data_IF_296146078761
#
_entry.id   IF_296146078761
#
_cell.length_a   1.000
_cell.length_b   1.000
_cell.length_c   1.000
_cell.angle_alpha   90.00
_cell.angle_beta   90.00
_cell.angle_gamma   90.00
#
_symmetry.space_group_name_H-M   'P 1'
#
loop_
_entity.id
_entity.type
_entity.pdbx_description
1 polymer ?
#
# COMPACT_ATOMS: atom_id res chain seq x y z
N UNK A 1 -6.86 -13.69 -7.80
CA UNK A 1 -6.21 -12.63 -6.86
C UNK A 1 -5.82 -13.00 -5.82
N UNK A 2 -4.88 -13.72 -5.16
CA UNK A 2 -4.64 -14.12 -3.95
C UNK A 2 -4.01 -13.26 -3.51
N UNK A 3 -4.50 -12.91 -1.89
CA UNK A 3 -3.83 -11.95 -1.25
C UNK A 3 -2.97 -12.64 -0.37
N UNK A 4 -1.76 -12.77 -0.03
CA UNK A 4 -0.98 -13.67 0.59
C UNK A 4 -0.40 -12.87 1.80
N UNK A 5 0.06 -11.69 1.86
CA UNK A 5 0.16 -10.46 2.76
C UNK A 5 -0.36 -11.09 4.39
N UNK A 6 -0.15 -11.45 5.42
CA UNK A 6 -1.04 -11.99 6.82
C UNK A 6 -1.51 -10.42 7.43
N UNK A 7 -0.97 -9.06 6.96
CA UNK A 7 -1.29 -8.08 7.73
C UNK A 7 -2.64 -7.51 6.72
N UNK A 8 -2.12 -7.55 5.20
CA UNK A 8 -3.31 -7.08 4.28
C UNK A 8 -4.50 -8.03 4.95
N UNK A 9 -4.15 -9.11 4.47
CA UNK A 9 -5.44 -10.31 5.11
C UNK A 9 -6.02 -9.90 6.54
N UNK A 10 -5.52 -9.80 7.21
CA UNK A 10 -6.13 -9.25 8.89
C UNK A 10 -6.88 -7.93 8.48
N UNK A 11 -6.21 -7.06 8.00
CA UNK A 11 -7.20 -5.44 7.43
C UNK A 11 -8.02 -5.62 6.71
N UNK A 12 -8.06 -6.74 5.62
CA UNK A 12 -9.41 -6.99 5.01
C UNK A 12 -10.35 -7.76 5.86
N UNK A 13 -10.43 -8.55 6.80
CA UNK A 13 -11.27 -9.48 7.60
C UNK A 13 -11.44 -8.25 8.62
N UNK A 14 -10.91 -7.15 8.91
CA UNK A 14 -11.28 -6.27 10.05
C UNK A 14 -12.48 -5.23 8.91
N UNK A 15 -11.99 -5.05 7.58
CA UNK A 15 -12.55 -4.12 7.00
C UNK A 15 -14.32 -4.76 6.80
N UNK A 16 -14.26 -6.27 6.61
CA UNK A 16 -15.19 -6.48 5.73
C UNK A 16 -16.42 -6.82 7.42
N UNK A 17 -15.54 -6.47 8.55
CA UNK A 17 -16.23 -7.01 10.10
C UNK A 17 -17.34 -6.56 9.84
N UNK A 18 -18.94 -7.04 10.37
CA UNK A 18 -20.18 -6.44 9.93
C UNK A 18 -20.53 -6.67 8.98
N UNK A 19 -19.92 -6.76 8.15
CA UNK A 19 -20.61 -6.17 6.82
C UNK A 19 -21.40 -7.03 5.84
N UNK A 20 -21.91 -7.42 5.13
CA UNK A 20 -23.18 -8.13 4.15
C UNK A 20 -21.91 -8.52 2.67
N UNK A 21 -22.30 -9.68 1.94
CA UNK A 21 -22.10 -10.05 0.87
C UNK A 21 -22.32 -8.43 -0.27
N UNK A 22 -20.93 -8.15 -0.97
CA UNK A 22 -21.49 -7.27 -1.71
C UNK A 22 -21.44 -5.86 -1.33
N UNK A 23 -21.68 -5.85 -0.26
CA UNK A 23 -21.18 -4.59 0.55
C UNK A 23 -19.62 -3.69 0.15
N UNK A 24 -19.62 -2.58 -0.20
CA UNK A 24 -18.54 -2.12 -0.27
C UNK A 24 -17.36 -1.82 1.36
N UNK A 25 -15.80 -2.15 1.20
CA UNK A 25 -15.52 -2.46 2.22
C UNK A 25 -14.97 -0.82 3.06
N UNK A 26 -15.30 0.10 2.09
CA UNK A 26 -15.64 1.43 2.81
C UNK A 26 -16.48 2.09 2.27
N UNK A 27 -17.05 3.00 3.21
CA UNK A 27 -17.82 4.38 2.42
C UNK A 27 -17.13 5.42 1.77
N UNK A 28 -15.75 5.72 2.03
CA UNK A 28 -15.19 6.85 1.69
C UNK A 28 -15.01 7.19 -0.09
N UNK A 29 -15.84 8.18 -0.08
CA UNK A 29 -15.53 8.58 -1.99
C UNK A 29 -13.65 8.83 -2.07
N UNK A 30 -13.39 8.80 -3.10
CA UNK A 30 -12.09 9.22 -3.55
C UNK A 30 -11.46 10.50 -3.31
N UNK A 31 -12.26 11.57 -3.15
CA UNK A 31 -12.02 12.52 -2.35
C UNK A 31 -11.60 12.95 -0.88
N UNK A 32 -12.26 11.89 0.22
CA UNK A 32 -12.02 11.86 1.01
C UNK A 32 -11.03 10.60 1.68
N UNK A 33 -10.95 9.72 0.62
CA UNK A 33 -9.60 8.37 0.94
C UNK A 33 -8.49 10.02 0.56
N UNK A 34 -8.19 10.47 -0.36
CA UNK A 34 -7.55 11.47 -0.71
C UNK A 34 -7.08 12.74 0.56
N UNK A 35 -8.49 13.00 1.39
CA UNK A 35 -8.06 13.32 2.61
C UNK A 35 -7.38 13.26 3.48
N UNK A 36 -7.80 11.85 4.01
CA UNK A 36 -7.25 11.15 4.75
C UNK A 36 -5.91 10.69 4.58
N UNK A 37 -5.83 10.33 3.06
CA UNK A 37 -3.79 9.88 2.72
C UNK A 37 -3.21 11.37 2.99
N UNK A 38 -3.84 12.67 2.60
CA UNK A 38 -3.30 13.85 2.80
C UNK A 38 -2.45 13.95 4.36
N UNK A 39 -3.30 13.50 5.34
CA UNK A 39 -3.60 13.67 6.69
C UNK A 39 -1.84 12.25 6.92
N UNK A 40 -2.31 11.19 6.88
CA UNK A 40 -1.68 9.93 6.86
C UNK A 40 -0.19 10.42 6.22
N UNK A 41 0.04 11.19 5.30
CA UNK A 41 1.88 11.20 4.71
C UNK A 41 2.24 12.70 5.22
N UNK A 42 1.14 13.34 6.27
CA UNK A 42 1.61 14.64 7.07
C UNK A 42 2.06 13.81 8.24
N UNK A 43 1.52 12.82 8.88
CA UNK A 43 1.53 12.76 9.99
C UNK A 43 2.93 11.39 10.23
N UNK A 44 2.93 11.30 9.49
CA UNK A 44 4.27 10.19 9.24
C UNK A 44 5.87 11.23 8.25
N UNK A 45 5.65 12.52 8.40
CA UNK A 45 6.32 13.28 7.80
C UNK A 45 6.95 13.26 6.34
N UNK A 46 6.26 12.52 5.48
CA UNK A 46 6.14 12.48 4.44
C UNK A 46 6.25 13.14 3.04
N UNK A 47 5.51 14.23 3.75
CA UNK A 47 4.83 15.58 2.38
C UNK A 47 5.64 15.76 1.38
N UNK A 48 7.23 15.72 1.67
CA UNK A 48 7.93 16.09 0.74
C UNK A 48 8.39 15.42 -0.15
N UNK A 49 8.19 14.17 0.02
CA UNK A 49 8.10 13.03 -0.75
C UNK A 49 7.35 13.07 -1.81
N UNK A 50 5.79 13.96 -1.83
CA UNK A 50 5.57 13.80 -3.14
C UNK A 50 4.82 12.53 -3.36
N UNK A 51 4.23 11.72 -2.23
CA UNK A 51 3.73 10.34 -2.27
C UNK A 51 2.30 10.67 -2.36
N UNK A 52 1.69 10.68 -3.89
CA UNK A 52 0.17 10.59 -4.31
C UNK A 52 -0.25 9.11 -3.58
N UNK A 53 -1.61 8.55 -3.73
CA UNK A 53 -2.32 7.74 -3.56
C UNK A 53 -1.83 6.30 -4.55
N UNK A 54 -1.72 7.09 -6.07
CA UNK A 54 -1.46 5.99 -7.08
C UNK A 54 0.32 5.76 -6.48
N UNK A 55 1.12 6.10 -5.90
CA UNK A 55 2.16 5.69 -5.27
C UNK A 55 2.71 4.27 -5.21
N UNK A 56 1.31 3.75 -4.41
CA UNK A 56 1.40 2.27 -4.03
C UNK A 56 0.91 1.55 -5.33
N UNK A 57 0.69 1.86 -5.98
CA UNK A 57 0.92 0.79 -7.10
C UNK A 57 1.97 1.02 -7.96
N UNK A 58 2.36 2.28 -7.94
CA UNK A 58 3.93 1.87 -8.63
C UNK A 58 4.94 1.30 -7.73
N UNK A 59 4.90 1.53 -6.10
CA UNK A 59 5.37 0.51 -5.68
C UNK A 59 5.16 -1.17 -5.95
N UNK A 60 3.88 -1.57 -5.67
CA UNK A 60 3.60 -2.52 -5.82
C UNK A 60 4.27 -2.93 -7.39
N UNK A 61 4.27 -2.81 -7.90
CA UNK A 61 4.19 -3.44 -9.74
C UNK A 61 6.23 -3.58 -9.72
N UNK A 62 6.59 -1.98 -9.06
CA UNK A 62 8.37 -2.04 -9.09
C UNK A 62 8.75 -3.45 -7.94
N UNK A 63 8.09 -3.71 -7.21
CA UNK A 63 8.62 -4.75 -5.97
C UNK A 63 8.19 -5.98 -6.45
N UNK A 64 7.12 -6.10 -7.21
CA UNK A 64 6.88 -7.50 -7.94
C UNK A 64 8.27 -7.95 -9.16
N UNK A 65 8.06 -6.87 -9.97
CA UNK A 65 9.20 -6.87 -11.55
C UNK A 65 10.91 -7.01 -10.63
N UNK A 66 11.10 -6.84 -9.51
CA UNK A 66 12.09 -6.53 -8.56
C UNK A 66 12.45 -7.88 -8.43
N UNK A 67 11.20 -8.59 -8.04
CA UNK A 67 11.57 -9.99 -7.06
C UNK A 67 11.47 -11.04 -8.76
N UNK A 68 10.58 -11.25 -9.30
CA UNK A 68 10.12 -12.03 -11.01
C UNK A 68 11.24 -11.43 -11.89
N UNK A 69 11.38 -10.12 -12.33
CA UNK A 69 12.26 -9.75 -13.58
C UNK A 69 11.17 -10.08 -14.63
N UNK A 70 10.01 -10.20 -14.49
CA UNK A 70 9.29 -10.51 -15.94
C UNK A 70 7.74 -9.20 -15.69
N UNK A 71 7.67 -8.70 -16.53
CA UNK A 71 6.46 -7.37 -17.11
C UNK A 71 5.62 -7.74 -17.01
N UNK A 72 5.73 -9.59 -17.48
CA UNK A 72 4.49 -10.29 -18.15
C UNK A 72 3.36 -10.92 -16.42
N UNK A 73 4.26 -11.45 -15.90
CA UNK A 73 4.09 -11.31 -13.95
C UNK A 73 3.55 -10.06 -13.75
N UNK A 74 3.80 -8.83 -13.58
CA UNK A 74 3.35 -7.79 -13.27
C UNK A 74 2.02 -7.12 -14.04
N UNK A 75 1.89 -7.34 -15.65
CA UNK A 75 0.52 -7.50 -16.14
C UNK A 75 -0.75 -8.31 -15.55
N UNK A 76 -0.69 -9.75 -15.32
CA UNK A 76 -1.37 -10.42 -14.64
C UNK A 76 -1.41 -9.99 -13.50
N UNK A 77 -0.31 -9.86 -12.59
CA UNK A 77 -1.10 -9.20 -10.90
C UNK A 77 -1.63 -7.85 -11.19
N UNK A 78 -1.48 -6.56 -11.67
CA UNK A 78 -1.95 -5.41 -12.19
C UNK A 78 -2.77 -5.34 -12.77
N UNK A 79 -3.42 -6.39 -13.06
CA UNK A 79 -4.80 -6.61 -14.07
C UNK A 79 -4.04 -5.56 -15.33
N UNK A 80 -3.52 -5.42 -15.94
CA UNK A 80 -3.15 -4.78 -17.46
C UNK A 80 -3.67 -5.27 -18.63
N UNK A 81 -3.58 -5.51 -19.25
CA UNK A 81 -3.79 -5.66 -20.92
C UNK A 81 -3.26 -5.62 -21.75
N UNK A 82 -2.43 -4.22 -21.63
CA UNK A 82 -0.88 -3.99 -21.92
C UNK A 82 -0.06 -4.09 -21.07
N UNK A 83 1.18 -4.72 -21.78
CA UNK A 83 2.57 -4.65 -21.32
C UNK A 83 3.38 -3.49 -20.95
N UNK A 84 2.88 -2.34 -22.29
CA UNK A 84 3.54 -0.73 -21.81
C UNK A 84 2.90 -0.34 -20.45
N UNK A 85 1.44 -0.59 -20.39
CA UNK A 85 1.07 0.09 -19.36
C UNK A 85 1.99 -0.48 -18.29
N UNK A 86 2.22 -2.01 -17.55
CA UNK A 86 3.01 -2.39 -16.67
C UNK A 86 4.11 -1.69 -16.06
N UNK A 87 4.84 -1.83 -17.36
CA UNK A 87 6.52 -1.02 -18.06
C UNK A 87 6.30 0.57 -17.03
N UNK A 88 5.51 1.73 -17.53
CA UNK A 88 4.96 2.82 -16.89
C UNK A 88 5.14 2.70 -15.54
N UNK A 89 4.68 2.09 -14.64
CA UNK A 89 4.45 1.68 -13.15
C UNK A 89 5.52 1.34 -13.19
N UNK A 90 6.26 0.57 -13.37
CA UNK A 90 7.50 -0.22 -12.89
C UNK A 90 8.72 0.87 -13.27
N UNK A 91 9.05 1.28 -14.29
CA UNK A 91 10.01 2.47 -15.14
C UNK A 91 10.01 3.75 -13.74
N UNK A 92 8.63 3.96 -13.90
CA UNK A 92 8.27 5.34 -12.96
C UNK A 92 8.75 4.97 -11.28
N UNK A 93 8.42 3.79 -11.07
CA UNK A 93 8.86 3.62 -9.24
C UNK A 93 10.17 3.40 -8.87
N UNK A 94 11.11 2.51 -10.14
CA UNK A 94 12.45 2.62 -10.31
C UNK A 94 13.50 3.55 -10.01
N UNK A 95 12.82 4.81 -11.13
CA UNK A 95 13.06 5.99 -11.08
C UNK A 95 13.12 6.96 -9.98
N UNK A 96 11.81 6.67 -9.17
CA UNK A 96 11.47 7.51 -8.06
C UNK A 96 12.56 6.73 -7.19
N UNK A 97 12.37 5.13 -6.71
CA UNK A 97 13.42 4.74 -5.85
C UNK A 97 15.26 4.63 -5.60
N UNK A 98 15.44 5.47 -7.30
CA UNK A 98 17.12 5.70 -7.51
C UNK A 98 17.26 7.17 -7.38
N UNK A 99 16.23 8.02 -6.38
CA UNK A 99 16.36 9.33 -5.91
C UNK A 99 15.80 9.37 -4.75
N UNK A 100 15.05 8.61 -4.33
CA UNK A 100 14.82 8.82 -3.18
C UNK A 100 15.27 8.80 -2.00
N UNK A 101 15.55 9.67 -1.17
CA UNK A 101 16.85 9.95 -0.01
C UNK A 101 16.08 10.15 1.08
N UNK A 102 15.92 9.69 2.17
CA UNK A 102 15.09 9.69 3.16
C UNK A 102 15.77 10.62 4.27
N UNK A 103 14.96 12.04 4.79
CA UNK A 103 15.44 12.74 5.63
C UNK A 103 15.57 12.28 7.09
N UNK A 104 16.21 12.65 8.16
CA UNK A 104 16.31 11.88 9.30
C UNK A 104 15.37 12.15 10.00
N UNK A 105 14.30 13.34 10.08
CA UNK A 105 13.12 13.55 10.53
C UNK A 105 11.57 12.60 10.16
N UNK A 106 11.90 12.17 9.13
CA UNK A 106 10.76 11.68 8.31
C UNK A 106 11.24 9.97 8.59
N UNK A 107 12.64 9.69 8.97
CA UNK A 107 12.92 7.85 9.52
C UNK A 107 12.36 7.95 10.86
N UNK A 108 12.76 9.30 11.87
CA UNK A 108 12.69 9.24 13.57
C UNK A 108 10.97 8.72 13.37
N UNK A 109 9.94 9.58 12.48
CA UNK A 109 8.61 10.04 12.34
C UNK A 109 7.98 8.24 11.97
N UNK A 110 8.71 7.81 11.05
CA UNK A 110 8.34 6.39 10.39
C UNK A 110 8.93 5.57 11.70
N UNK A 111 10.11 5.09 12.42
CA UNK A 111 10.01 4.52 13.46
C UNK A 111 9.47 4.61 14.53
N UNK A 112 9.24 5.77 15.03
CA UNK A 112 8.22 5.51 15.99
C UNK A 112 6.68 5.43 15.73
N UNK A 113 6.10 5.55 14.68
CA UNK A 113 4.87 5.02 14.19
C UNK A 113 5.04 3.41 14.21
N UNK A 114 6.34 2.79 13.65
CA UNK A 114 6.45 1.70 13.56
C UNK A 114 5.51 0.74 14.42
N UNK A 115 6.43 1.02 15.59
CA UNK A 115 6.32 0.35 16.73
C UNK A 115 4.77 0.13 17.17
N UNK A 116 4.08 1.04 17.46
CA UNK A 116 2.53 1.08 17.65
C UNK A 116 1.94 0.70 16.41
N UNK A 117 1.81 0.76 15.54
CA UNK A 117 1.49 0.00 13.95
C UNK A 117 1.66 -1.44 13.97
N UNK A 118 2.65 -1.99 14.26
CA UNK A 118 2.93 -3.04 14.62
C UNK A 118 2.10 -4.07 15.99
N UNK A 119 2.30 -3.44 16.99
CA UNK A 119 1.26 -3.71 17.72
C UNK A 119 -0.23 -4.01 17.29
N UNK A 120 -0.41 -2.98 16.88
CA UNK A 120 -1.60 -2.59 16.33
C UNK A 120 -2.11 -3.67 15.38
N UNK A 121 -1.46 -4.19 14.64
CA UNK A 121 -1.65 -5.08 13.48
C UNK A 121 -1.40 -6.71 14.22
N UNK A 122 -1.12 -6.45 15.12
CA UNK A 122 -0.30 -8.07 16.30
C UNK A 122 -1.92 -8.10 16.70
N UNK A 123 -2.75 -7.28 16.71
CA UNK A 123 -4.01 -7.29 17.70
C UNK A 123 -5.19 -7.30 16.71
N UNK A 124 -4.89 -7.14 15.53
CA UNK A 124 -6.25 -7.23 14.84
C UNK A 124 -5.54 -8.58 14.18
N UNK A 125 -4.68 -8.96 14.03
CA UNK A 125 -4.49 -10.30 12.98
C UNK A 125 -5.19 -11.32 14.27
N UNK A 126 -4.70 -10.90 15.65
CA UNK A 126 -5.01 -12.33 16.80
C UNK A 126 -6.62 -12.16 16.50
N UNK A 127 -7.38 -10.62 16.51
CA UNK A 127 -9.32 -11.15 16.47
C UNK A 127 -9.45 -11.98 15.27
N UNK A 128 -8.92 -12.03 14.30
CA UNK A 128 -9.77 -12.75 13.07
C UNK A 128 -8.90 -13.58 13.01
N UNK A 129 -8.39 -14.73 13.87
CA UNK A 129 -8.00 -15.73 13.88
C UNK A 129 -9.05 -16.41 15.00
N UNK A 130 -9.37 -15.77 15.68
CA UNK A 130 -10.28 -16.00 17.02
C UNK A 130 -11.63 -16.38 16.67
N UNK A 131 -11.98 -15.76 15.95
CA UNK A 131 -13.14 -15.65 14.98
C UNK A 131 -13.19 -16.71 13.89
#
# INVERSE_FOLDING_TARGET
MTVEDPAAVACLHWLCDGKAEGEKLSSLSSNEFRGLWVKAIKSLGLQDFHCPPYCLRRAGATRIFRLTRSLDVCCAIGGWQDIRTARIYVEDGLAVLARLTMPDRSAIMLHDFAGPLRKWLEQVVKRVREK
#
